data_IF_144390823848
#
_entry.id   IF_144390823848
#
_cell.length_a   1.000
_cell.length_b   1.000
_cell.length_c   1.000
_cell.angle_alpha   90.00
_cell.angle_beta   90.00
_cell.angle_gamma   90.00
#
_symmetry.space_group_name_H-M   'P 1'
#
loop_
_entity.id
_entity.type
_entity.pdbx_description
1 polymer ?
#
# COMPACT_ATOMS: atom_id res chain seq x y z
N UNK A 1 -15.87 -19.26 24.05
CA UNK A 1 -14.87 -19.43 23.21
C UNK A 1 -13.70 -18.32 24.02
N UNK A 2 -12.92 -18.13 23.87
CA UNK A 2 -12.26 -17.12 24.40
C UNK A 2 -11.65 -17.05 22.50
N UNK A 3 -11.81 -15.91 22.19
CA UNK A 3 -11.65 -14.79 21.38
C UNK A 3 -10.40 -14.54 21.66
N UNK A 4 -9.32 -15.40 20.53
CA UNK A 4 -7.81 -15.01 20.49
C UNK A 4 -7.57 -13.99 19.57
N UNK A 5 -7.25 -12.43 20.45
CA UNK A 5 -7.18 -11.26 19.60
C UNK A 5 -5.49 -11.42 19.20
N UNK A 6 -5.43 -11.12 17.79
CA UNK A 6 -4.12 -10.75 17.27
C UNK A 6 -3.38 -9.02 17.46
N UNK A 7 -2.51 -8.72 18.23
CA UNK A 7 -1.87 -7.94 18.84
C UNK A 7 -0.73 -7.17 18.03
N UNK A 8 -0.92 -6.42 17.30
CA UNK A 8 0.20 -5.83 16.11
C UNK A 8 0.11 -4.43 16.48
N UNK A 9 1.35 -4.13 15.91
CA UNK A 9 2.34 -2.94 16.20
C UNK A 9 1.84 -1.98 14.77
N UNK A 10 0.97 -1.09 14.89
CA UNK A 10 0.66 -0.22 13.30
C UNK A 10 1.71 1.00 13.91
N UNK A 11 2.55 1.01 12.44
CA UNK A 11 3.81 2.34 12.17
C UNK A 11 2.71 3.00 11.39
N UNK A 12 2.75 4.05 11.39
CA UNK A 12 1.69 5.29 11.05
C UNK A 12 3.14 6.67 10.48
N UNK A 13 2.72 7.12 9.16
CA UNK A 13 4.25 8.09 8.77
C UNK A 13 5.52 7.37 9.07
N UNK A 14 5.68 6.62 8.24
CA UNK A 14 6.79 5.76 8.08
C UNK A 14 7.86 5.58 9.45
N UNK A 15 6.88 4.92 10.37
CA UNK A 15 7.10 4.60 11.22
C UNK A 15 7.17 5.50 12.60
N UNK A 16 7.16 6.81 12.18
CA UNK A 16 7.00 7.80 13.27
C UNK A 16 6.51 7.85 14.48
N UNK A 17 5.20 6.84 14.16
CA UNK A 17 4.23 6.68 15.34
C UNK A 17 4.10 5.32 15.00
N UNK A 18 4.34 4.61 16.57
CA UNK A 18 3.87 3.24 16.74
C UNK A 18 2.77 3.12 17.80
N UNK A 19 1.59 2.37 17.46
CA UNK A 19 0.09 2.00 18.21
C UNK A 19 -0.18 0.51 18.11
N UNK A 20 0.37 0.01 19.44
CA UNK A 20 -0.14 -1.25 19.55
C UNK A 20 -2.02 -1.56 19.91
N UNK A 21 -2.65 -2.20 18.27
CA UNK A 21 -3.22 -2.28 18.34
C UNK A 21 -3.89 -3.91 18.30
N UNK A 22 -5.55 -4.45 18.77
CA UNK A 22 -5.75 -5.68 18.56
C UNK A 22 -7.18 -5.56 17.92
N UNK A 23 -6.91 -6.55 17.03
CA UNK A 23 -7.95 -7.03 15.97
C UNK A 23 -8.48 -8.50 15.59
N UNK A 24 -9.58 -8.72 15.59
CA UNK A 24 -9.69 -10.09 15.63
C UNK A 24 -8.80 -11.26 14.31
N UNK A 25 -8.47 -12.09 14.28
CA UNK A 25 -7.42 -12.69 13.31
C UNK A 25 -8.13 -12.59 11.64
N UNK A 26 -9.58 -12.51 11.85
CA UNK A 26 -10.81 -12.47 10.76
C UNK A 26 -11.00 -11.30 10.11
N UNK A 27 -10.77 -10.50 10.63
CA UNK A 27 -10.62 -9.24 10.49
C UNK A 27 -10.34 -8.96 8.65
N UNK A 28 -11.13 -8.46 8.17
CA UNK A 28 -10.96 -7.85 6.92
C UNK A 28 -9.81 -6.93 6.71
N UNK A 29 -8.94 -6.86 5.90
CA UNK A 29 -7.95 -5.62 5.78
C UNK A 29 -8.66 -4.17 5.42
N UNK A 30 -9.33 -4.63 5.29
CA UNK A 30 -9.94 -2.53 4.59
C UNK A 30 -11.04 -2.46 6.41
N UNK A 31 -11.48 -3.14 7.17
CA UNK A 31 -12.06 -2.80 8.53
C UNK A 31 -10.46 -2.40 9.22
N UNK A 32 -9.68 -3.21 9.14
CA UNK A 32 -8.44 -3.03 9.80
C UNK A 32 -8.26 -1.45 9.19
N UNK A 33 -7.89 -1.27 8.24
CA UNK A 33 -7.40 0.63 7.85
C UNK A 33 -8.52 1.02 8.72
N UNK A 34 -10.10 0.60 8.38
CA UNK A 34 -10.95 1.65 9.25
C UNK A 34 -10.93 1.94 10.63
N UNK A 35 -10.56 0.91 10.95
CA UNK A 35 -10.30 1.17 12.48
C UNK A 35 -8.93 1.76 13.14
N UNK A 36 -7.86 1.85 12.21
CA UNK A 36 -6.51 2.51 12.58
C UNK A 36 -7.28 4.06 12.54
N UNK A 37 -7.66 4.23 11.18
CA UNK A 37 -8.01 5.68 11.07
C UNK A 37 -8.49 6.29 11.99
N UNK A 38 -9.64 5.60 12.64
CA UNK A 38 -10.85 6.10 13.57
C UNK A 38 -9.77 5.95 15.26
N UNK A 39 -9.06 5.62 15.45
CA UNK A 39 -8.14 5.51 16.69
C UNK A 39 -6.60 6.11 16.42
N UNK A 40 -6.04 6.61 15.44
CA UNK A 40 -4.74 7.09 15.21
C UNK A 40 -5.14 8.35 14.49
N UNK A 41 -4.57 9.54 15.11
CA UNK A 41 -5.40 11.12 14.62
C UNK A 41 -4.33 11.29 13.03
N UNK A 42 -3.29 10.27 13.44
CA UNK A 42 -1.97 10.60 12.62
C UNK A 42 -2.54 9.91 11.03
N UNK A 43 -2.95 8.70 10.82
CA UNK A 43 -3.81 8.31 10.04
C UNK A 43 -4.57 8.55 9.43
N UNK A 44 -5.35 10.01 9.79
CA UNK A 44 -6.31 10.79 9.19
C UNK A 44 -6.37 11.79 7.83
N UNK A 45 -4.70 11.71 7.63
CA UNK A 45 -4.08 12.44 6.61
C UNK A 45 -4.94 11.91 5.27
N UNK A 46 -5.55 13.02 4.29
CA UNK A 46 -5.82 12.54 2.73
C UNK A 46 -6.91 11.37 3.03
N UNK A 47 -7.31 10.74 2.07
CA UNK A 47 -8.27 9.71 1.41
C UNK A 47 -7.62 8.57 1.91
N UNK A 48 -8.48 7.30 2.42
CA UNK A 48 -8.40 6.35 2.86
C UNK A 48 -8.02 5.60 1.90
N UNK A 49 -8.67 5.88 0.53
CA UNK A 49 -7.91 4.91 -0.95
C UNK A 49 -7.24 5.10 -1.19
N UNK A 50 -6.20 6.35 -0.46
CA UNK A 50 -4.50 6.56 -0.92
C UNK A 50 -3.74 5.53 0.13
N UNK A 51 -4.00 4.82 0.87
CA UNK A 51 -3.50 3.83 1.64
C UNK A 51 -4.24 2.84 2.27
N UNK A 52 -3.21 2.51 3.00
CA UNK A 52 -3.03 0.52 2.65
C UNK A 52 -2.40 0.14 4.06
N UNK A 53 -2.11 -1.21 4.51
CA UNK A 53 -1.51 -2.31 5.18
C UNK A 53 -0.25 -2.61 4.02
N UNK A 54 0.84 -2.22 5.08
CA UNK A 54 1.75 -2.79 4.32
C UNK A 54 2.76 -3.89 5.28
N UNK A 55 3.11 -4.64 4.66
CA UNK A 55 4.04 -5.81 5.73
C UNK A 55 5.34 -5.66 5.28
N UNK A 56 6.35 -4.82 5.97
CA UNK A 56 8.04 -4.96 5.23
C UNK A 56 8.52 -6.00 5.67
N UNK A 57 9.75 -6.24 5.28
CA UNK A 57 10.15 -7.20 4.84
C UNK A 57 11.52 -7.20 5.34
N UNK A 58 13.23 -7.43 5.64
CA UNK A 58 14.34 -6.91 5.32
C UNK A 58 14.89 -6.64 4.27
N UNK A 59 14.41 -7.68 3.12
CA UNK A 59 14.47 -7.13 1.31
C UNK A 59 13.36 -5.80 1.40
N UNK A 60 13.93 -4.97 0.99
CA UNK A 60 12.77 -4.18 0.42
C UNK A 60 11.98 -4.14 -0.65
N UNK A 61 12.26 -5.28 -1.65
CA UNK A 61 11.89 -5.69 -2.76
C UNK A 61 10.62 -6.98 -2.29
N UNK A 62 10.64 -7.26 -0.88
CA UNK A 62 9.75 -8.91 -0.63
C UNK A 62 8.88 -8.06 0.31
N UNK A 63 8.45 -6.89 0.32
CA UNK A 63 7.61 -6.27 1.31
C UNK A 63 6.54 -6.14 0.32
N UNK A 64 5.13 -6.44 0.72
CA UNK A 64 3.96 -6.85 0.29
C UNK A 64 2.57 -5.94 1.12
N UNK A 65 1.90 -5.29 -0.06
CA UNK A 65 0.71 -4.76 0.42
C UNK A 65 -0.57 -5.85 0.49
N UNK A 66 -1.23 -5.65 1.59
CA UNK A 66 -2.41 -6.20 1.93
C UNK A 66 -3.53 -5.80 0.99
N UNK A 67 -4.43 -6.97 0.42
CA UNK A 67 -5.68 -6.80 -0.04
C UNK A 67 -6.51 -6.39 0.44
N UNK A 68 -7.12 -5.29 0.20
CA UNK A 68 -8.71 -5.43 1.16
C UNK A 68 -9.32 -6.02 1.49
N UNK A 69 -10.00 -7.25 0.81
CA UNK A 69 -10.69 -8.13 0.71
C UNK A 69 -10.39 -9.81 1.33
N UNK A 70 -9.30 -9.57 1.83
CA UNK A 70 -8.43 -10.66 2.73
C UNK A 70 -8.47 -9.80 3.76
N UNK A 71 -8.49 -11.34 4.83
CA UNK A 71 -8.38 -11.18 6.03
C UNK A 71 -6.72 -11.20 6.67
N UNK A 72 -6.69 -10.59 8.01
CA UNK A 72 -5.20 -10.45 8.88
C UNK A 72 -4.87 -11.89 8.69
N UNK A 73 -5.28 -13.05 9.18
CA UNK A 73 -5.14 -14.26 9.14
C UNK A 73 -4.81 -15.04 7.98
N UNK A 74 -5.09 -14.69 6.79
CA UNK A 74 -4.59 -14.43 5.47
C UNK A 74 -2.92 -14.53 5.04
N UNK A 75 -2.18 -13.43 5.71
CA UNK A 75 -1.07 -13.14 6.03
C UNK A 75 0.09 -13.96 7.03
N UNK A 76 -0.70 -14.80 7.60
CA UNK A 76 -0.15 -15.64 8.76
C UNK A 76 0.63 -14.71 9.76
N UNK A 77 0.01 -13.26 10.00
CA UNK A 77 0.28 -12.32 11.14
C UNK A 77 0.72 -13.29 12.72
N UNK A 78 1.24 -12.59 13.72
CA UNK A 78 0.97 -12.58 14.88
C UNK A 78 1.42 -12.43 15.59
N UNK A 79 1.61 -12.22 16.70
CA UNK A 79 1.42 -11.17 18.20
C UNK A 79 2.77 -10.38 18.21
N UNK A 80 2.78 -9.14 18.12
CA UNK A 80 3.84 -8.71 18.22
C UNK A 80 4.60 -7.69 16.59
N UNK A 81 3.81 -8.54 15.59
CA UNK A 81 3.94 -8.20 14.31
C UNK A 81 4.39 -6.64 13.83
N UNK A 82 4.45 -5.97 12.52
CA UNK A 82 4.38 -4.62 12.82
C UNK A 82 4.07 -4.93 11.05
N UNK A 83 2.62 -3.79 11.00
CA UNK A 83 1.91 -3.43 9.87
C UNK A 83 2.53 -1.72 9.69
N UNK A 84 2.63 -1.57 8.49
CA UNK A 84 2.67 -0.33 7.89
C UNK A 84 1.50 0.46 7.83
N UNK A 85 0.94 1.03 8.43
CA UNK A 85 -0.74 2.43 7.63
C UNK A 85 -0.01 3.02 6.81
N UNK A 86 0.41 3.31 5.29
CA UNK A 86 0.78 3.41 4.58
C UNK A 86 0.67 4.57 3.31
N UNK A 87 1.07 5.17 2.64
CA UNK A 87 0.85 5.75 1.88
C UNK A 87 0.65 4.90 0.63
N UNK A 88 0.26 4.34 -0.62
CA UNK A 88 0.49 3.94 -1.90
C UNK A 88 1.09 4.56 -2.76
N UNK A 89 0.27 5.69 -3.02
CA UNK A 89 0.85 6.77 -3.91
C UNK A 89 2.12 7.16 -3.88
N UNK A 90 3.40 6.96 -4.53
CA UNK A 90 4.60 7.31 -4.96
C UNK A 90 4.99 7.80 -6.03
N UNK A 91 5.95 9.29 -5.65
CA UNK A 91 6.60 9.36 -7.51
C UNK A 91 7.07 8.25 -8.00
N UNK A 92 7.59 8.19 -9.21
CA UNK A 92 8.02 7.27 -9.99
C UNK A 92 8.40 8.46 -10.98
N UNK A 93 9.80 8.11 -11.63
CA UNK A 93 9.90 9.05 -12.80
C UNK A 93 10.20 8.05 -14.41
N UNK A 94 9.74 8.55 -14.88
CA UNK A 94 9.69 8.24 -16.82
C UNK A 94 9.87 8.89 -17.44
N UNK A 95 10.82 7.93 -18.29
CA UNK A 95 11.29 8.88 -19.45
C UNK A 95 10.01 8.62 -20.63
N UNK A 96 9.82 9.88 -21.39
CA UNK A 96 9.18 10.05 -22.38
C UNK A 96 9.34 9.52 -23.82
N UNK A 97 8.42 9.53 -24.80
CA UNK A 97 8.91 9.29 -26.06
C UNK A 97 9.83 10.74 -26.92
N UNK A 98 9.37 11.49 -26.42
CA UNK A 98 10.04 12.63 -26.71
C UNK A 98 11.43 12.97 -25.50
N UNK A 99 11.62 11.98 -25.02
CA UNK A 99 12.78 12.16 -24.27
C UNK A 99 12.91 12.96 -22.82
N UNK A 100 11.72 13.72 -22.63
CA UNK A 100 11.83 14.26 -21.64
C UNK A 100 11.45 13.25 -20.17
N UNK A 101 11.90 13.68 -19.09
CA UNK A 101 11.48 12.43 -17.81
C UNK A 101 10.69 13.58 -17.27
N UNK A 102 9.31 12.74 -16.97
CA UNK A 102 8.34 13.63 -16.23
C UNK A 102 8.53 12.66 -15.09
N UNK A 103 8.42 13.08 -13.70
CA UNK A 103 7.47 12.57 -12.09
C UNK A 103 6.14 12.19 -12.29
N UNK A 104 5.66 11.11 -12.37
CA UNK A 104 4.27 10.66 -11.83
C UNK A 104 3.97 9.99 -10.92
N UNK A 105 2.77 10.11 -9.84
CA UNK A 105 2.58 9.02 -8.87
C UNK A 105 1.73 8.15 -9.14
N UNK A 106 2.27 7.24 -8.81
CA UNK A 106 1.63 5.62 -9.65
C UNK A 106 1.24 4.82 -7.52
N UNK A 107 0.18 4.16 -7.68
CA UNK A 107 0.05 2.96 -6.77
C UNK A 107 0.83 1.57 -6.60
N UNK A 108 1.84 2.09 -5.26
CA UNK A 108 2.68 0.71 -5.48
C UNK A 108 2.22 -0.29 -5.24
N UNK A 109 1.23 -0.47 -4.76
CA UNK A 109 0.13 -1.68 -4.39
C UNK A 109 0.04 -2.68 -5.90
N UNK A 110 -0.21 -1.77 -7.08
CA UNK A 110 -0.55 -2.03 -8.55
C UNK A 110 0.66 -3.06 -9.28
N UNK A 111 0.24 -3.73 -9.72
CA UNK A 111 0.95 -4.39 -10.87
C UNK A 111 1.47 -3.38 -12.11
N UNK A 112 2.60 -3.42 -12.76
CA UNK A 112 3.48 -2.81 -13.88
C UNK A 112 1.67 -2.26 -14.98
N UNK A 113 1.12 -3.51 -15.28
CA UNK A 113 0.19 -3.26 -16.15
C UNK A 113 -0.95 -2.73 -15.94
N UNK A 114 -0.89 -2.46 -14.55
CA UNK A 114 -2.47 -1.30 -14.20
C UNK A 114 -1.87 0.18 -14.31
N UNK A 115 -0.34 -0.15 -13.87
CA UNK A 115 0.06 1.53 -13.61
C UNK A 115 0.10 1.83 -15.00
N UNK A 116 0.42 1.31 -16.21
CA UNK A 116 0.36 1.57 -17.13
C UNK A 116 -0.67 2.16 -17.68
N UNK A 117 -1.85 1.84 -17.65
CA UNK A 117 -3.25 2.78 -18.03
C UNK A 117 -3.02 3.99 -17.37
N UNK A 118 -2.75 3.99 -16.16
CA UNK A 118 -2.58 5.45 -15.30
C UNK A 118 -1.78 6.29 -15.84
N UNK A 119 -0.62 5.94 -16.40
CA UNK A 119 0.43 6.87 -17.03
C UNK A 119 0.04 7.19 -18.22
N UNK A 120 -0.42 6.43 -19.43
CA UNK A 120 -0.51 6.37 -20.65
C UNK A 120 -1.83 7.44 -20.35
N UNK A 121 -2.84 7.10 -19.57
CA UNK A 121 -4.36 7.93 -19.72
C UNK A 121 -3.57 9.33 -19.38
N UNK A 122 -2.65 10.22 -18.69
CA UNK A 122 -2.63 10.53 -18.01
C UNK A 122 -1.67 11.72 -18.83
N UNK A 123 -0.78 10.95 -19.90
CA UNK A 123 -0.48 11.63 -20.91
C UNK A 123 -1.08 11.53 -22.66
N UNK A 124 -2.17 11.11 -22.23
CA UNK A 124 -3.00 10.98 -23.37
C UNK A 124 -2.37 10.33 -24.56
N UNK A 125 -2.65 9.27 -24.23
CA UNK A 125 -2.15 7.91 -24.20
C UNK A 125 -3.76 6.82 -24.30
N UNK A 126 -4.12 6.44 -25.37
CA UNK A 126 -5.44 5.99 -25.30
C UNK A 126 -4.98 4.42 -25.60
N UNK A 127 -3.92 4.25 -26.47
CA UNK A 127 -3.84 2.33 -26.91
C UNK A 127 -3.23 1.97 -25.78
N UNK A 128 -3.09 2.18 -24.75
CA UNK A 128 -1.79 1.57 -23.56
C UNK A 128 -1.65 0.43 -23.97
N UNK A 129 -2.43 -0.99 -24.14
CA UNK A 129 -2.12 -1.90 -24.37
C UNK A 129 -1.03 -2.06 -25.73
N UNK A 130 -0.50 -1.05 -26.37
CA UNK A 130 0.34 -1.57 -27.14
C UNK A 130 2.00 -1.08 -26.26
N UNK A 131 1.63 -0.55 -25.03
CA UNK A 131 2.70 -0.11 -24.50
C UNK A 131 3.15 -0.61 -23.46
N UNK A 132 4.82 -0.59 -23.14
CA UNK A 132 5.59 -1.20 -22.02
C UNK A 132 6.69 -0.20 -21.21
N UNK A 133 6.81 -0.81 -20.10
CA UNK A 133 7.80 0.27 -19.62
C UNK A 133 9.65 -0.66 -19.98
N UNK A 134 10.49 -0.04 -19.93
CA UNK A 134 11.84 -0.60 -20.07
C UNK A 134 12.21 -0.48 -18.43
N UNK A 135 13.45 -0.92 -17.83
CA UNK A 135 14.47 -0.27 -16.84
C UNK A 135 15.53 -0.01 -17.08
N UNK A 136 15.24 1.44 -16.86
CA UNK A 136 16.29 2.77 -17.37
C UNK A 136 18.10 2.11 -16.63
N UNK A 137 18.63 1.16 -17.88
CA UNK A 137 20.10 1.29 -17.06
C UNK A 137 20.81 2.12 -17.17
#
# INVERSE_FOLDING_TARGET
MKMVALSLKICVRHCNVVKTMQFEPSTAVYDACRVIRERVPEAQTGQASDYGLFLSDEDPRKGIWLEAGRTLDYYMLRNGDILEYKKKQRPQKIRMLDGSVKTVMVDDSKTVGELLVTICSRIGITNYEEYSLIQET
#
